data_IF_151733149859
#
_entry.id   IF_151733149859
#
_cell.length_a   1.000
_cell.length_b   1.000
_cell.length_c   1.000
_cell.angle_alpha   90.00
_cell.angle_beta   90.00
_cell.angle_gamma   90.00
#
_symmetry.space_group_name_H-M   'P 1'
#
loop_
_entity.id
_entity.type
_entity.pdbx_description
1 polymer ?
#
# COMPACT_ATOMS: atom_id res chain seq x y z
N UNK A 1 -9.09 3.61 26.41
CA UNK A 1 -8.84 1.76 26.61
C UNK A 1 -7.84 1.54 25.23
N UNK A 2 -6.57 0.83 25.85
CA UNK A 2 -5.16 0.38 24.75
C UNK A 2 -5.77 -0.38 23.77
N UNK A 3 -6.33 -0.44 22.66
CA UNK A 3 -6.78 -1.60 21.69
C UNK A 3 -5.38 -2.06 21.75
N UNK A 4 -5.85 -3.37 21.87
CA UNK A 4 -5.19 -4.48 21.63
C UNK A 4 -4.77 -4.58 19.78
N UNK A 5 -3.52 -4.43 19.98
CA UNK A 5 -2.38 -4.06 18.76
C UNK A 5 -2.49 -5.87 18.26
N UNK A 6 -3.34 -6.18 17.20
CA UNK A 6 -2.86 -7.51 16.68
C UNK A 6 -1.93 -7.62 15.82
N UNK A 7 -1.18 -7.83 15.89
CA UNK A 7 -0.34 -8.40 14.61
C UNK A 7 -0.38 -9.34 14.11
N UNK A 8 -0.91 -9.54 12.97
CA UNK A 8 -1.54 -10.89 11.73
C UNK A 8 0.44 -10.85 10.87
N UNK A 9 0.92 -11.59 11.01
CA UNK A 9 2.17 -11.70 10.56
C UNK A 9 2.11 -12.96 9.46
N UNK A 10 1.78 -12.76 8.13
CA UNK A 10 1.66 -14.21 7.34
C UNK A 10 3.10 -14.43 6.58
N UNK A 11 4.19 -15.05 6.50
CA UNK A 11 4.98 -15.64 5.74
C UNK A 11 4.61 -16.02 4.37
N UNK A 12 4.93 -15.17 3.76
CA UNK A 12 4.40 -15.27 1.80
C UNK A 12 6.31 -16.26 1.42
N UNK A 13 5.87 -16.87 0.30
CA UNK A 13 6.96 -17.70 -0.13
C UNK A 13 8.10 -16.39 -0.57
N UNK A 14 9.23 -16.90 0.03
CA UNK A 14 10.72 -16.85 -0.60
C UNK A 14 10.64 -15.99 -1.77
N UNK A 15 10.73 -15.19 -2.15
CA UNK A 15 11.46 -14.74 -3.60
C UNK A 15 12.48 -14.17 -3.96
N UNK A 16 13.57 -15.18 -4.80
CA UNK A 16 14.76 -14.78 -5.50
C UNK A 16 14.43 -13.41 -6.57
N UNK A 17 14.27 -12.44 -5.91
CA UNK A 17 13.88 -11.38 -6.87
C UNK A 17 15.88 -10.86 -7.40
N UNK A 18 15.90 -10.93 -8.73
CA UNK A 18 16.98 -9.99 -8.92
C UNK A 18 17.44 -8.59 -8.68
N UNK A 19 18.52 -8.10 -8.86
CA UNK A 19 18.92 -7.06 -8.18
C UNK A 19 18.07 -5.97 -8.81
N UNK A 20 17.60 -5.30 -7.70
CA UNK A 20 16.56 -4.04 -8.06
C UNK A 20 17.64 -2.77 -8.19
N UNK A 21 18.15 -2.24 -9.23
CA UNK A 21 18.73 -1.06 -8.77
C UNK A 21 17.27 0.13 -8.57
N UNK A 22 17.86 0.84 -7.87
CA UNK A 22 16.91 1.98 -7.53
C UNK A 22 15.78 1.59 -6.19
N UNK A 23 15.99 0.02 -5.58
CA UNK A 23 15.40 -0.30 -4.49
C UNK A 23 13.58 -0.37 -4.82
N UNK A 24 13.14 -0.43 -6.33
CA UNK A 24 11.70 -0.62 -6.86
C UNK A 24 11.86 -2.36 -6.88
N UNK A 25 11.00 -2.48 -6.24
CA UNK A 25 10.73 -3.89 -6.74
C UNK A 25 9.59 -3.75 -7.36
N UNK A 26 9.09 -3.96 -8.48
CA UNK A 26 7.90 -4.03 -9.27
C UNK A 26 7.68 -5.92 -8.79
N UNK A 27 6.36 -5.74 -7.88
CA UNK A 27 5.57 -6.98 -7.23
C UNK A 27 5.16 -7.51 -9.29
N UNK A 28 5.33 -8.76 -9.16
CA UNK A 28 5.03 -9.79 -10.57
C UNK A 28 4.32 -10.42 -9.44
N UNK A 29 4.41 -11.30 -8.53
CA UNK A 29 4.35 -12.36 -8.21
C UNK A 29 2.47 -12.80 -8.14
N UNK A 30 1.89 -13.69 -8.86
CA UNK A 30 0.65 -13.76 -8.82
C UNK A 30 0.26 -13.77 -7.48
N UNK A 31 0.62 -14.79 -6.83
CA UNK A 31 0.06 -15.17 -5.61
C UNK A 31 0.22 -14.50 -4.40
N UNK A 32 1.06 -13.71 -4.69
CA UNK A 32 2.00 -12.45 -3.55
C UNK A 32 0.39 -11.20 -3.36
N UNK A 33 0.30 -11.00 -4.62
CA UNK A 33 -0.88 -9.94 -5.47
C UNK A 33 -2.32 -10.39 -4.63
N UNK A 34 -2.35 -11.82 -4.93
CA UNK A 34 -3.79 -12.30 -4.34
C UNK A 34 -3.67 -12.20 -2.99
N UNK A 35 -3.13 -12.81 -2.00
CA UNK A 35 -2.99 -12.54 -0.69
C UNK A 35 -2.99 -11.46 -0.44
N UNK A 36 -2.30 -10.46 -0.96
CA UNK A 36 -2.42 -9.23 -0.83
C UNK A 36 -4.07 -8.59 -0.64
N UNK A 37 -4.43 -8.20 -1.76
CA UNK A 37 -5.88 -8.64 -2.57
C UNK A 37 -6.41 -8.34 -1.38
N UNK A 38 -6.35 -10.03 -0.91
CA UNK A 38 -7.11 -10.71 0.23
C UNK A 38 -7.45 -10.12 1.29
N UNK A 39 -5.97 -10.04 1.45
CA UNK A 39 -6.07 -9.35 3.05
C UNK A 39 -6.53 -7.97 3.18
N UNK A 40 -6.33 -7.26 1.86
CA UNK A 40 -7.33 -5.56 2.12
C UNK A 40 -8.72 -5.22 1.69
N UNK A 41 -9.35 -6.91 1.08
CA UNK A 41 -11.00 -7.30 0.90
C UNK A 41 -11.31 -8.06 2.33
N UNK A 42 -10.51 -7.97 3.63
CA UNK A 42 -11.31 -8.06 4.93
C UNK A 42 -11.46 -6.88 5.21
N UNK A 43 -10.72 -5.64 5.09
CA UNK A 43 -10.97 -4.20 5.29
C UNK A 43 -11.90 -3.68 5.22
N UNK A 44 -12.44 -2.48 5.35
CA UNK A 44 -13.57 -1.62 4.99
C UNK A 44 -12.98 -0.07 4.75
N UNK A 45 -13.76 0.83 3.86
CA UNK A 45 -13.36 1.91 3.66
C UNK A 45 -12.19 2.21 2.15
N UNK A 46 -12.30 3.73 2.49
CA UNK A 46 -11.27 4.42 1.32
C UNK A 46 -9.61 3.71 1.51
N UNK A 47 -8.88 3.27 0.62
CA UNK A 47 -8.12 2.81 0.06
C UNK A 47 -7.02 3.86 -0.09
N UNK A 48 -5.96 3.64 0.87
CA UNK A 48 -4.88 5.14 0.44
C UNK A 48 -3.77 3.86 -0.11
N UNK A 49 -3.18 3.92 -1.33
CA UNK A 49 -1.98 3.42 -1.46
C UNK A 49 -0.43 4.13 -1.87
N UNK A 50 0.69 3.45 -0.98
CA UNK A 50 1.90 4.22 -0.82
C UNK A 50 2.67 3.32 -1.88
N UNK A 51 2.99 4.56 -3.31
CA UNK A 51 4.13 4.02 -3.75
C UNK A 51 3.52 3.19 -5.27
N UNK A 52 2.42 3.41 -5.68
CA UNK A 52 1.95 2.39 -6.73
C UNK A 52 2.55 1.74 -7.78
N UNK A 53 3.88 2.45 -7.88
CA UNK A 53 4.35 2.29 -8.89
C UNK A 53 3.92 2.12 -10.54
N UNK A 54 4.13 1.00 -10.85
CA UNK A 54 3.91 0.27 -12.16
C UNK A 54 2.02 -0.15 -12.05
N UNK A 55 1.44 0.39 -11.09
CA UNK A 55 0.12 -0.57 -10.44
C UNK A 55 -0.35 -1.75 -10.14
N UNK A 56 0.70 -2.87 -10.20
CA UNK A 56 0.31 -4.27 -10.20
C UNK A 56 -0.26 -3.93 -8.50
N UNK A 57 -0.46 -3.48 -7.64
CA UNK A 57 -1.46 -3.53 -6.59
C UNK A 57 -2.62 -2.39 -6.86
N UNK A 58 -2.77 -1.58 -7.71
CA UNK A 58 -3.25 -0.75 -7.67
C UNK A 58 -4.53 -1.25 -8.43
N UNK A 59 -4.52 -1.74 -9.75
CA UNK A 59 -5.33 -2.53 -10.72
C UNK A 59 -6.13 -3.41 -9.79
N UNK A 60 -5.55 -4.45 -9.66
CA UNK A 60 -6.59 -5.31 -8.74
C UNK A 60 -7.54 -4.57 -7.19
N UNK A 61 -6.87 -3.96 -6.36
CA UNK A 61 -7.45 -2.80 -5.53
C UNK A 61 -8.55 -2.13 -6.47
N UNK A 62 -8.39 -1.35 -7.70
CA UNK A 62 -9.07 -0.61 -8.39
C UNK A 62 -10.98 -1.09 -8.43
N UNK A 63 -10.83 -2.96 -8.75
CA UNK A 63 -11.85 -3.82 -8.77
C UNK A 63 -13.09 -4.01 -7.66
N UNK A 64 -12.28 -3.65 -6.17
CA UNK A 64 -13.34 -3.74 -5.23
C UNK A 64 -14.10 -2.85 -4.89
N UNK A 65 -14.06 -2.11 -5.80
CA UNK A 65 -15.40 -1.02 -6.06
C UNK A 65 -15.41 0.01 -4.58
N UNK A 66 -14.18 0.21 -4.37
CA UNK A 66 -13.96 0.96 -3.24
C UNK A 66 -13.10 2.52 -3.19
N UNK A 67 -13.39 3.55 -2.85
CA UNK A 67 -12.19 4.68 -3.18
C UNK A 67 -11.17 4.60 -3.10
N UNK A 68 -10.43 4.24 -4.55
CA UNK A 68 -8.67 4.34 -4.16
C UNK A 68 -7.88 5.49 -4.46
N UNK A 69 -6.99 6.54 -3.59
CA UNK A 69 -6.24 6.63 -3.49
C UNK A 69 -5.08 6.60 -3.69
N UNK A 70 -3.98 6.53 -4.90
CA UNK A 70 -2.66 5.83 -5.16
C UNK A 70 -1.32 7.37 -4.65
N UNK A 71 -0.36 7.23 -4.04
CA UNK A 71 0.54 8.38 -3.85
C UNK A 71 1.56 8.18 -4.38
N UNK A 72 1.94 8.60 -5.44
CA UNK A 72 3.32 8.20 -6.24
C UNK A 72 4.08 9.42 -6.60
N UNK A 73 5.21 9.54 -5.99
CA UNK A 73 6.54 10.53 -5.75
C UNK A 73 7.09 10.63 -7.43
N UNK A 74 7.22 9.29 -8.18
CA UNK A 74 7.56 9.71 -9.64
C UNK A 74 6.47 10.24 -11.09
N UNK A 75 6.89 11.39 -11.06
CA UNK A 75 6.02 11.96 -12.09
C UNK A 75 5.99 11.28 -13.25
N UNK A 76 6.29 10.13 -13.90
CA UNK A 76 6.37 9.44 -15.06
C UNK A 76 5.46 8.28 -14.77
N UNK A 77 5.51 7.89 -13.36
CA UNK A 77 4.58 6.69 -12.82
C UNK A 77 3.06 7.26 -12.92
N UNK A 78 3.43 8.69 -12.44
CA UNK A 78 1.70 8.95 -12.28
C UNK A 78 1.26 8.96 -14.03
N UNK A 79 1.84 9.93 -14.94
CA UNK A 79 1.27 9.82 -16.08
C UNK A 79 1.20 8.48 -16.96
N UNK A 80 1.95 7.50 -16.48
CA UNK A 80 1.28 6.17 -16.64
C UNK A 80 0.02 5.47 -16.05
N UNK A 81 -0.19 5.59 -15.17
CA UNK A 81 -0.87 5.12 -13.79
C UNK A 81 -2.60 5.81 -14.50
N UNK A 82 -2.41 7.15 -14.54
CA UNK A 82 -3.50 7.68 -14.68
C UNK A 82 -3.97 7.50 -16.59
N UNK A 83 -3.23 6.88 -17.14
CA UNK A 83 -3.76 6.38 -18.46
C UNK A 83 -4.15 5.08 -18.49
N UNK A 84 -3.68 4.39 -17.58
CA UNK A 84 -4.41 2.99 -17.57
C UNK A 84 -5.40 2.17 -16.46
N UNK A 85 -5.97 3.71 -15.40
CA UNK A 85 -6.46 3.23 -14.44
C UNK A 85 -7.66 3.96 -14.37
N UNK A 86 -8.77 3.02 -13.91
CA UNK A 86 -10.03 3.59 -14.37
C UNK A 86 -10.15 5.35 -13.09
N UNK A 87 -10.92 5.93 -14.08
CA UNK A 87 -11.31 7.49 -13.42
C UNK A 87 -11.42 7.38 -11.91
N UNK A 88 -12.49 6.30 -11.60
CA UNK A 88 -12.49 6.62 -9.71
C UNK A 88 -11.20 6.25 -9.10
N UNK A 89 -10.10 6.15 -9.41
CA UNK A 89 -8.89 5.62 -8.80
C UNK A 89 -8.61 7.05 -8.81
N UNK A 90 -7.94 7.90 -7.84
CA UNK A 90 -7.44 9.28 -8.15
C UNK A 90 -5.35 8.98 -7.53
N UNK A 91 -5.15 9.22 -8.58
CA UNK A 91 -3.54 9.34 -8.72
C UNK A 91 -2.46 10.57 -8.55
N UNK A 92 -2.34 10.72 -7.53
CA UNK A 92 -1.64 11.49 -6.89
C UNK A 92 -0.36 11.58 -6.78
N UNK A 93 0.30 12.85 -7.61
CA UNK A 93 2.02 13.15 -7.73
C UNK A 93 2.40 13.54 -6.31
N UNK A 94 3.34 13.26 -5.72
CA UNK A 94 3.50 13.64 -4.23
C UNK A 94 4.45 12.70 -3.69
N UNK A 95 4.84 12.78 -2.24
CA UNK A 95 5.64 12.51 -1.41
C UNK A 95 4.80 12.08 -0.04
N UNK A 96 4.64 10.71 0.03
CA UNK A 96 3.57 10.58 1.03
C UNK A 96 4.01 10.84 2.81
N UNK A 97 4.91 11.07 2.68
CA UNK A 97 5.27 11.48 3.90
C UNK A 97 5.14 13.17 4.70
N UNK A 98 4.52 13.95 3.31
CA UNK A 98 3.91 15.09 3.21
C UNK A 98 2.43 15.46 3.05
N UNK A 99 2.17 13.96 2.55
CA UNK A 99 0.52 13.90 2.16
C UNK A 99 -0.65 14.03 3.30
N UNK A 100 -1.01 14.80 3.45
CA UNK A 100 -2.18 14.34 4.28
C UNK A 100 -3.57 13.78 4.12
N UNK A 101 -3.33 13.06 5.20
CA UNK A 101 -3.93 11.63 5.41
C UNK A 101 -5.94 12.15 5.69
N UNK A 102 -6.46 11.06 5.19
CA UNK A 102 -7.65 11.57 5.63
C UNK A 102 -8.02 11.86 7.22
N UNK A 103 -9.28 12.12 7.53
CA UNK A 103 -9.04 12.44 9.21
C UNK A 103 -10.16 11.36 9.43
N UNK A 104 -11.04 10.83 8.36
CA UNK A 104 -11.92 9.34 8.79
C UNK A 104 -11.29 8.17 8.43
N UNK A 105 -11.69 7.20 9.13
CA UNK A 105 -11.02 5.89 8.94
C UNK A 105 -10.95 5.60 7.46
N UNK A 106 -9.89 5.19 7.78
CA UNK A 106 -9.24 4.60 5.96
C UNK A 106 -8.01 3.40 5.99
N UNK A 107 -7.92 2.59 4.89
CA UNK A 107 -6.82 1.95 5.08
C UNK A 107 -5.87 2.17 4.00
N UNK A 108 -4.76 1.71 4.76
CA UNK A 108 -2.93 2.53 3.95
C UNK A 108 -2.45 1.22 3.48
N UNK A 109 -2.08 0.89 2.30
CA UNK A 109 -1.74 -0.18 1.33
C UNK A 109 -0.20 0.50 1.49
N UNK A 110 0.57 -1.37 0.73
CA UNK A 110 2.08 -0.38 -0.43
C UNK A 110 3.07 -1.41 -0.16
N UNK A 111 3.37 -1.22 -0.99
CA UNK A 111 4.88 -2.39 -1.48
C UNK A 111 5.47 -1.40 -1.12
N UNK A 112 6.46 -1.50 0.37
CA UNK A 112 7.07 -0.96 0.61
C UNK A 112 8.83 -1.46 0.43
N UNK A 113 9.66 -0.72 -0.31
CA UNK A 113 10.65 -0.98 -0.32
C UNK A 113 11.52 -0.95 1.32
N UNK A 114 12.74 -2.11 1.58
CA UNK A 114 13.00 -2.40 2.77
C UNK A 114 13.65 -1.02 3.81
N UNK A 115 14.10 -0.29 2.94
CA UNK A 115 14.90 1.22 3.35
C UNK A 115 14.27 2.37 3.64
N UNK A 116 12.83 2.46 3.02
CA UNK A 116 12.09 3.00 3.43
C UNK A 116 11.25 2.49 4.31
N UNK A 117 10.68 1.94 4.71
CA UNK A 117 9.82 0.76 5.91
C UNK A 117 9.75 1.73 7.03
N UNK A 118 11.16 2.58 7.69
CA UNK A 118 10.96 3.11 9.19
C UNK A 118 10.28 4.13 8.43
N UNK A 119 10.68 4.75 7.63
CA UNK A 119 10.21 6.25 7.77
C UNK A 119 9.01 6.68 7.27
N UNK A 120 8.11 5.50 6.67
CA UNK A 120 6.91 5.74 6.51
C UNK A 120 6.42 5.07 7.09
N UNK A 121 6.37 3.76 8.61
CA UNK A 121 5.59 3.40 9.64
C UNK A 121 5.49 4.69 10.57
N UNK A 122 6.84 5.28 10.50
CA UNK A 122 6.91 5.91 11.89
C UNK A 122 5.63 7.39 11.85
N UNK A 123 5.16 7.74 10.38
CA UNK A 123 3.97 8.97 10.65
C UNK A 123 2.99 8.04 10.49
N UNK A 124 2.94 7.32 10.04
CA UNK A 124 1.52 6.32 10.08
C UNK A 124 1.13 5.84 11.41
N UNK A 125 2.24 5.20 12.69
CA UNK A 125 2.07 5.03 13.53
C UNK A 125 1.66 6.66 14.54
N UNK A 126 1.78 7.47 14.35
CA UNK A 126 1.03 8.63 14.96
C UNK A 126 -0.08 9.26 14.04
N UNK A 127 -0.55 8.52 13.23
CA UNK A 127 -1.89 9.18 12.68
C UNK A 127 -3.09 8.17 13.23
N UNK A 128 -4.09 8.75 13.60
CA UNK A 128 -5.36 8.09 14.58
C UNK A 128 -6.24 7.65 13.62
N UNK A 129 -5.96 8.23 12.06
CA UNK A 129 -7.45 7.98 11.20
C UNK A 129 -7.44 6.45 10.63
N UNK A 130 -6.49 5.85 10.62
CA UNK A 130 -6.39 4.90 9.56
C UNK A 130 -6.78 3.32 10.41
N UNK A 131 -7.71 2.76 10.10
CA UNK A 131 -8.34 1.46 10.40
C UNK A 131 -7.26 0.06 10.32
N UNK A 132 -7.14 0.27 9.38
CA UNK A 132 -5.79 -1.15 8.67
C UNK A 132 -4.47 -0.67 7.99
N UNK A 133 -3.54 -1.05 8.11
CA UNK A 133 -2.46 -1.06 7.46
C UNK A 133 -2.05 -2.30 6.91
N UNK A 134 -2.11 -2.58 5.45
CA UNK A 134 -1.67 -3.61 4.99
C UNK A 134 -0.96 -3.60 3.89
N UNK A 135 0.96 -3.72 4.32
CA UNK A 135 2.06 -3.66 3.53
C UNK A 135 2.50 -4.45 3.50
N UNK A 136 3.16 -4.69 2.11
CA UNK A 136 4.43 -5.96 1.79
C UNK A 136 5.82 -5.08 1.90
N UNK A 137 5.99 -5.62 2.79
CA UNK A 137 7.70 -5.73 2.72
C UNK A 137 8.69 -6.46 1.95
N UNK A 138 9.76 -6.62 1.97
CA UNK A 138 10.76 -7.56 0.95
C UNK A 138 10.62 -8.98 1.21
N UNK A 139 10.07 -9.32 2.19
CA UNK A 139 10.24 -10.76 3.01
C UNK A 139 8.43 -11.23 3.18
N UNK A 140 7.57 -10.43 3.71
CA UNK A 140 6.26 -10.67 4.67
C UNK A 140 5.20 -9.44 4.19
N UNK A 141 4.29 -10.11 4.28
CA UNK A 141 2.90 -9.22 4.04
C UNK A 141 2.86 -8.66 5.32
N UNK A 142 2.86 -8.32 5.77
CA UNK A 142 2.35 -7.86 7.18
C UNK A 142 1.02 -6.44 6.92
N UNK A 143 -0.39 -7.31 8.40
CA UNK A 143 -1.54 -6.34 8.44
C UNK A 143 -1.64 -5.96 10.06
N UNK A 144 -1.25 -4.94 9.78
CA UNK A 144 -1.73 -3.86 11.31
C UNK A 144 -2.90 -3.80 11.25
N UNK A 145 -4.08 -3.75 12.73
CA UNK A 145 -4.65 -3.14 13.13
C UNK A 145 -4.84 -2.15 13.72
N UNK A 146 -5.32 -0.80 13.73
CA UNK A 146 -5.23 0.26 14.92
C UNK A 146 -6.49 0.19 15.87
N UNK A 147 -6.00 0.00 17.38
CA UNK A 147 -6.90 -0.07 18.16
C UNK A 147 -6.67 -0.62 19.35
#
# INVERSE_FOLDING_TARGET
MPGSTTITEQAVPTFHHGRHEHGQNFLTDPAVIATFVELVTATRGPIIEIGPGDGALTVPLARLGRPVTAIEIDARLVQRLRCRLPSHVEVVSGDFLTHRLPSHPHVVVGNLPFHQTTAILRPLLHSFAWSDAVLLTQWEVARRRAG
#
